data_IF_631481556006
#
_entry.id   IF_631481556006
#
_cell.length_a   1.000
_cell.length_b   1.000
_cell.length_c   1.000
_cell.angle_alpha   90.00
_cell.angle_beta   90.00
_cell.angle_gamma   90.00
#
_symmetry.space_group_name_H-M   'P 1'
#
loop_
_entity.id
_entity.type
_entity.pdbx_description
1 polymer ?
#
# COMPACT_ATOMS: atom_id res chain seq x y z
N UNK A 1 11.44 -3.51 -7.81
CA UNK A 1 10.20 -4.03 -7.24
C UNK A 1 10.11 -5.61 -6.60
N UNK A 2 10.04 -5.76 -5.15
CA UNK A 2 10.14 -6.51 -5.02
C UNK A 2 9.04 -7.64 -5.35
N UNK A 3 9.25 -8.93 -5.03
CA UNK A 3 8.33 -10.26 -5.31
C UNK A 3 7.27 -9.93 -4.57
N UNK A 4 6.38 -10.68 -4.99
CA UNK A 4 5.00 -10.98 -4.51
C UNK A 4 4.29 -12.34 -4.81
N UNK A 5 4.11 -13.04 -3.34
CA UNK A 5 3.49 -14.75 -3.46
C UNK A 5 2.26 -14.49 -2.83
N UNK A 6 1.56 -15.14 -3.59
CA UNK A 6 0.19 -15.84 -2.61
C UNK A 6 0.45 -16.31 -1.73
N UNK A 7 0.19 -16.67 -0.01
CA UNK A 7 0.29 -16.85 1.13
C UNK A 7 -0.96 -17.36 1.53
N UNK A 8 -0.59 -17.94 2.85
CA UNK A 8 -1.79 -18.39 3.46
C UNK A 8 -1.42 -17.38 5.17
N UNK A 9 -2.11 -17.10 5.71
CA UNK A 9 -2.08 -15.96 7.25
C UNK A 9 -2.28 -17.33 7.89
N UNK A 10 -1.39 -17.87 8.56
CA UNK A 10 -1.34 -19.14 9.63
C UNK A 10 -2.00 -18.71 10.98
N UNK A 11 -2.35 -17.51 11.30
CA UNK A 11 -2.65 -17.56 12.38
C UNK A 11 -4.84 -17.30 12.13
N UNK A 12 -4.56 -16.68 11.08
CA UNK A 12 -5.88 -15.97 10.74
C UNK A 12 -6.71 -16.86 9.89
N UNK A 13 -5.88 -18.03 8.75
CA UNK A 13 -6.59 -18.69 7.97
C UNK A 13 -7.24 -17.63 6.50
N UNK A 14 -6.59 -17.40 6.32
CA UNK A 14 -6.68 -16.46 5.62
C UNK A 14 -5.69 -16.15 4.18
N UNK A 15 -5.73 -16.20 2.62
CA UNK A 15 -5.27 -15.98 1.52
C UNK A 15 -4.76 -14.25 2.16
N UNK A 16 -3.25 -13.95 2.07
CA UNK A 16 -2.26 -12.93 1.72
C UNK A 16 -1.77 -12.84 -0.02
N UNK A 17 -1.52 -11.41 -0.20
CA UNK A 17 -0.79 -11.29 -1.12
C UNK A 17 0.66 -10.94 -0.26
N UNK A 18 1.91 -11.86 -0.08
CA UNK A 18 3.17 -11.47 0.61
C UNK A 18 4.05 -10.85 -0.35
N UNK A 19 4.96 -9.39 -0.12
CA UNK A 19 5.48 -8.57 -1.18
C UNK A 19 6.62 -8.98 0.10
N UNK A 20 7.97 -9.53 -0.62
CA UNK A 20 8.92 -9.60 -0.22
C UNK A 20 10.20 -8.54 -0.64
N UNK A 21 11.08 -7.55 0.18
CA UNK A 21 12.12 -7.27 -0.15
C UNK A 21 12.81 -7.53 -0.37
N UNK A 22 13.39 -7.22 -1.55
CA UNK A 22 15.02 -7.57 -2.07
C UNK A 22 15.87 -6.78 -0.76
N UNK A 23 16.83 -7.61 -0.86
CA UNK A 23 17.92 -7.71 0.40
C UNK A 23 18.76 -5.81 -0.14
N UNK A 24 19.27 -5.42 -1.81
CA UNK A 24 19.41 -4.11 -2.07
C UNK A 24 18.51 -3.08 -1.27
N UNK A 25 17.26 -3.54 -1.38
CA UNK A 25 16.45 -2.14 -0.51
C UNK A 25 16.81 -2.29 0.66
N UNK A 26 16.72 -2.91 1.84
CA UNK A 26 17.25 -3.44 2.65
C UNK A 26 18.51 -2.26 3.30
N UNK A 27 19.31 -2.34 2.12
CA UNK A 27 20.99 -2.17 2.98
C UNK A 27 20.83 -0.82 2.43
N UNK A 28 20.03 -0.01 1.88
CA UNK A 28 19.98 1.53 1.96
C UNK A 28 18.70 2.16 2.88
N UNK A 29 19.06 2.64 3.88
CA UNK A 29 18.67 3.38 5.04
C UNK A 29 17.57 4.54 4.51
N UNK A 30 17.79 4.84 3.60
CA UNK A 30 16.41 5.99 2.58
C UNK A 30 15.73 5.03 2.34
N UNK A 31 16.06 3.92 0.91
CA UNK A 31 15.02 2.95 0.43
C UNK A 31 13.96 2.62 1.49
N UNK A 32 15.11 1.88 2.85
CA UNK A 32 13.93 1.32 4.33
C UNK A 32 12.89 2.27 4.67
N UNK A 33 13.50 3.87 4.87
CA UNK A 33 12.73 4.79 5.36
C UNK A 33 11.32 5.05 4.41
N UNK A 34 11.85 5.23 3.35
CA UNK A 34 10.53 5.23 2.07
C UNK A 34 9.55 4.33 1.81
N UNK A 35 10.16 3.19 2.08
CA UNK A 35 9.00 2.15 2.43
C UNK A 35 8.45 1.82 3.45
N UNK A 36 8.71 2.23 4.22
CA UNK A 36 7.96 2.38 5.73
C UNK A 36 6.63 3.39 5.60
N UNK A 37 7.52 4.47 5.13
CA UNK A 37 5.98 5.63 5.13
C UNK A 37 5.18 5.52 4.00
N UNK A 38 5.35 4.70 2.69
CA UNK A 38 4.65 4.33 1.81
C UNK A 38 3.59 3.30 2.32
N UNK A 39 4.06 2.49 2.99
CA UNK A 39 3.27 1.11 3.72
C UNK A 39 2.46 1.87 5.17
N UNK A 40 3.04 2.45 5.96
CA UNK A 40 2.01 3.13 6.86
C UNK A 40 1.10 3.93 6.02
N UNK A 41 1.40 4.36 5.10
CA UNK A 41 0.33 5.77 4.04
C UNK A 41 -0.51 4.50 3.48
N UNK A 42 -0.20 3.92 2.78
CA UNK A 42 -1.41 3.01 2.55
C UNK A 42 -1.97 2.22 3.40
N UNK A 43 -1.56 1.48 4.80
CA UNK A 43 -2.24 0.72 5.89
C UNK A 43 -3.59 1.82 6.12
N UNK A 44 -3.27 3.16 6.15
CA UNK A 44 -4.18 4.27 6.91
C UNK A 44 -5.49 4.45 5.77
N UNK A 45 -5.25 3.88 4.36
CA UNK A 45 -6.39 4.14 3.37
C UNK A 45 -7.11 2.80 3.55
N UNK A 46 -8.56 3.34 3.83
CA UNK A 46 -9.69 2.29 3.29
C UNK A 46 -10.70 2.72 2.36
N UNK A 47 -10.31 1.81 0.85
CA UNK A 47 -10.76 1.89 -0.27
C UNK A 47 -11.26 1.30 -0.89
N UNK A 48 -12.07 0.26 -1.28
CA UNK A 48 -12.46 -0.64 -2.21
C UNK A 48 -11.49 -0.57 -3.17
N UNK A 49 -10.89 0.20 -4.06
CA UNK A 49 -9.70 0.05 -4.98
C UNK A 49 -8.25 0.34 -4.46
N UNK A 50 -8.36 0.34 -3.39
CA UNK A 50 -6.97 0.02 -2.45
C UNK A 50 -6.49 -1.45 -1.89
N UNK A 51 -5.66 -1.79 -2.42
CA UNK A 51 -5.74 -3.43 -1.13
C UNK A 51 -5.06 -2.77 -0.09
N UNK A 52 -5.52 -3.67 1.14
CA UNK A 52 -5.46 -3.13 2.36
C UNK A 52 -4.17 -3.73 3.20
N UNK A 53 -2.97 -2.87 3.88
CA UNK A 53 -2.05 -3.69 4.03
C UNK A 53 -2.47 -4.50 5.55
N UNK A 54 -2.20 -5.41 6.07
CA UNK A 54 -2.21 -6.10 7.05
C UNK A 54 -1.10 -5.90 8.02
N UNK A 55 0.29 -5.96 7.39
CA UNK A 55 1.13 -6.00 8.16
C UNK A 55 2.52 -5.53 7.55
N UNK A 56 3.14 -5.03 8.02
CA UNK A 56 4.94 -4.72 7.86
C UNK A 56 5.64 -5.50 8.81
N UNK A 57 6.38 -6.22 8.54
CA UNK A 57 7.40 -6.95 9.39
C UNK A 57 8.88 -7.30 8.99
N UNK A 58 9.40 -8.37 9.47
CA UNK A 58 10.92 -8.95 9.47
C UNK A 58 10.78 -10.19 9.83
N UNK A 59 11.28 -11.18 8.94
CA UNK A 59 11.70 -12.40 9.42
C UNK A 59 12.81 -13.13 9.22
N UNK A 60 13.72 -13.83 9.75
CA UNK A 60 15.17 -13.95 9.77
C UNK A 60 15.96 -13.06 8.69
N UNK A 61 16.13 -12.07 8.80
CA UNK A 61 16.53 -10.57 8.12
C UNK A 61 15.62 -10.40 7.16
N UNK A 62 14.80 -10.76 6.50
CA UNK A 62 14.18 -10.71 5.44
C UNK A 62 12.80 -9.74 5.92
N UNK A 63 12.21 -8.58 5.29
CA UNK A 63 11.65 -7.62 5.02
C UNK A 63 10.14 -7.78 4.27
N UNK A 64 8.76 -7.93 4.70
CA UNK A 64 7.88 -8.34 3.85
C UNK A 64 6.61 -6.95 3.92
N UNK A 65 5.83 -7.08 3.53
CA UNK A 65 4.45 -6.41 3.61
C UNK A 65 3.52 -7.47 3.22
N UNK A 66 2.79 -8.28 4.53
CA UNK A 66 1.68 -8.91 3.55
C UNK A 66 -0.11 -8.24 3.76
N UNK A 67 -0.69 -8.09 2.90
CA UNK A 67 -1.63 -7.29 2.50
C UNK A 67 -2.76 -8.30 1.48
N UNK A 68 -4.22 -7.54 1.49
CA UNK A 68 -5.19 -8.35 1.15
C UNK A 68 -4.81 -9.21 -0.57
N UNK A 69 -5.06 -10.06 -0.47
CA UNK A 69 -5.33 -10.81 -1.88
C UNK A 69 -6.47 -10.46 -2.14
N UNK A 70 -6.21 -9.80 -3.62
CA UNK A 70 -7.04 -9.63 -4.55
C UNK A 70 -6.55 -10.35 -5.67
N UNK A 71 -8.05 -10.99 -5.95
CA UNK A 71 -8.74 -12.09 -6.73
C UNK A 71 -8.87 -11.22 -8.21
N UNK A 72 -8.03 -11.61 -9.43
CA UNK A 72 -8.06 -10.98 -10.54
C UNK A 72 -7.13 -11.13 -11.46
N UNK A 73 -7.11 -10.84 -12.52
CA UNK A 73 -5.79 -10.30 -13.64
C UNK A 73 -5.38 -8.91 -13.01
N UNK A 74 -4.24 -8.74 -13.66
CA UNK A 74 -3.35 -7.55 -13.24
C UNK A 74 -3.87 -6.16 -14.52
N UNK A 75 -4.76 -5.32 -14.22
CA UNK A 75 -5.33 -4.05 -15.14
C UNK A 75 -4.48 -4.10 -16.48
N UNK A 76 -3.29 -3.81 -16.28
CA UNK A 76 -2.50 -3.56 -17.44
C UNK A 76 -2.37 -4.50 -18.00
N UNK A 77 -2.45 -6.30 -17.72
CA UNK A 77 -2.36 -7.25 -18.49
C UNK A 77 -3.62 -7.46 -19.50
N UNK A 78 -4.58 -7.03 -18.35
CA UNK A 78 -6.22 -7.15 -18.99
C UNK A 78 -6.58 -6.32 -20.15
N UNK A 79 -5.80 -4.99 -20.03
CA UNK A 79 -5.81 -4.17 -20.96
C UNK A 79 -4.90 -4.00 -22.32
N UNK A 80 -3.77 -4.82 -22.22
CA UNK A 80 -2.84 -4.94 -23.16
C UNK A 80 -3.36 -6.12 -23.80
N UNK A 81 -4.10 -7.68 -23.30
CA UNK A 81 -4.26 -8.35 -24.07
C UNK A 81 -5.74 -8.98 -24.45
N UNK A 82 -6.88 -7.55 -24.56
CA UNK A 82 -7.94 -7.38 -25.25
C UNK A 82 -8.27 -5.98 -25.70
N UNK A 83 -9.19 -6.07 -26.42
CA UNK A 83 -9.95 -4.93 -27.11
C UNK A 83 -10.82 -4.66 -25.93
N UNK A 84 -10.54 -4.03 -25.13
CA UNK A 84 -11.27 -3.46 -23.98
C UNK A 84 -12.41 -2.68 -24.44
N UNK A 85 -13.61 -2.82 -24.66
CA UNK A 85 -14.38 -1.34 -25.27
C UNK A 85 -14.08 0.23 -24.26
N UNK A 86 -14.38 1.05 -24.58
CA UNK A 86 -13.78 2.29 -24.07
C UNK A 86 -14.94 2.72 -22.99
N UNK A 87 -15.97 2.33 -22.60
CA UNK A 87 -16.88 2.74 -21.69
C UNK A 87 -16.40 1.64 -20.22
N UNK A 88 -15.88 0.31 -20.12
CA UNK A 88 -15.11 -0.37 -19.45
C UNK A 88 -13.79 0.18 -19.14
N UNK A 89 -13.41 0.49 -20.36
CA UNK A 89 -12.11 1.56 -19.55
C UNK A 89 -11.77 2.19 -18.95
N UNK A 90 -12.52 3.41 -18.99
CA UNK A 90 -13.57 4.44 -17.98
C UNK A 90 -14.05 4.46 -16.93
N UNK A 91 -14.30 3.62 -16.34
CA UNK A 91 -14.60 3.01 -15.38
C UNK A 91 -13.50 2.36 -14.56
N UNK A 92 -12.69 1.26 -14.96
CA UNK A 92 -11.75 1.48 -14.33
C UNK A 92 -10.46 2.80 -14.07
N UNK A 93 -10.70 3.51 -14.84
CA UNK A 93 -9.98 5.17 -14.97
C UNK A 93 -10.50 5.83 -13.62
N UNK A 94 -11.90 5.70 -13.83
CA UNK A 94 -12.47 6.66 -12.57
C UNK A 94 -12.42 5.69 -11.19
N UNK A 95 -12.33 4.69 -10.99
CA UNK A 95 -11.92 3.68 -9.55
C UNK A 95 -10.69 4.13 -9.38
N UNK A 96 -10.07 4.06 -10.13
CA UNK A 96 -8.10 4.47 -9.89
C UNK A 96 -8.12 5.92 -8.88
N UNK A 97 -8.91 6.68 -9.99
CA UNK A 97 -8.88 8.23 -10.00
C UNK A 97 -9.35 8.28 -8.52
N UNK A 98 -10.69 7.85 -8.27
CA UNK A 98 -11.43 7.78 -7.02
C UNK A 98 -10.21 7.42 -6.00
N UNK A 99 -9.64 6.31 -5.44
CA UNK A 99 -8.34 5.76 -5.11
C UNK A 99 -7.80 7.19 -4.16
N UNK A 100 -6.70 7.20 -6.07
CA UNK A 100 -5.82 8.16 -5.89
C UNK A 100 -6.06 9.68 -5.13
N UNK A 101 -7.29 10.35 -5.09
CA UNK A 101 -8.08 11.42 -4.49
C UNK A 101 -8.12 11.39 -3.39
N UNK A 102 -8.69 9.96 -2.96
CA UNK A 102 -8.43 10.07 -1.35
C UNK A 102 -7.31 9.64 -0.60
N UNK A 103 -6.23 8.67 -1.22
CA UNK A 103 -5.06 8.83 -0.84
C UNK A 103 -4.34 10.02 -1.00
N UNK A 104 -4.55 11.38 -1.55
CA UNK A 104 -3.60 12.30 -1.75
C UNK A 104 -4.40 13.54 -0.63
N UNK A 105 -5.92 13.27 -0.43
CA UNK A 105 -6.85 14.03 0.85
C UNK A 105 -6.32 13.19 2.20
N UNK A 106 -5.98 12.51 2.35
CA UNK A 106 -5.36 11.93 3.86
C UNK A 106 -3.96 11.89 3.61
N UNK A 107 -3.13 11.89 2.65
CA UNK A 107 -1.57 12.86 2.87
C UNK A 107 -1.60 13.92 3.52
N UNK A 108 -2.34 15.15 2.69
CA UNK A 108 -2.87 16.54 3.02
C UNK A 108 -2.92 16.48 4.72
N UNK A 109 -3.92 15.96 5.24
CA UNK A 109 -4.62 15.78 6.51
C UNK A 109 -3.56 15.15 7.43
N UNK A 110 -3.21 14.21 7.55
CA UNK A 110 -1.58 13.94 8.48
C UNK A 110 -0.41 15.03 8.56
N UNK A 111 -0.11 16.07 7.12
CA UNK A 111 0.64 16.74 7.41
C UNK A 111 0.19 17.62 8.40
N UNK A 112 -1.19 18.39 8.50
CA UNK A 112 -1.87 19.31 9.41
C UNK A 112 -2.08 18.62 10.59
N UNK A 113 -2.28 16.78 11.16
CA UNK A 113 -1.98 16.57 12.41
C UNK A 113 -1.21 16.46 13.49
N UNK A 114 0.51 16.10 12.64
CA UNK A 114 1.59 16.36 12.65
C UNK A 114 2.46 18.18 13.35
N UNK A 115 1.44 18.75 12.91
CA UNK A 115 1.93 20.22 13.09
C UNK A 115 1.08 20.39 14.73
N UNK A 116 -0.34 19.98 14.41
CA UNK A 116 -0.79 20.48 15.99
C UNK A 116 -0.52 19.28 16.95
N UNK A 117 -0.13 18.08 16.97
CA UNK A 117 0.76 17.54 17.75
C UNK A 117 2.28 17.54 18.14
N UNK A 118 2.79 18.70 17.85
CA UNK A 118 4.29 19.22 17.76
C UNK A 118 3.93 20.41 18.54
N UNK A 119 3.03 21.28 18.47
CA UNK A 119 2.86 22.84 19.36
C UNK A 119 2.11 22.30 20.88
N UNK A 120 1.86 21.15 21.25
CA UNK A 120 1.17 20.53 22.17
C UNK A 120 2.83 20.46 23.18
N UNK A 121 3.49 19.95 22.81
CA UNK A 121 4.86 19.59 23.55
C UNK A 121 5.53 20.78 24.24
N UNK A 122 6.00 22.07 23.17
CA UNK A 122 6.57 22.87 23.70
C UNK A 122 5.79 23.38 25.05
N UNK A 123 4.63 23.48 25.20
CA UNK A 123 3.78 24.37 26.36
C UNK A 123 3.56 23.93 27.95
N UNK A 124 4.14 22.85 28.02
CA UNK A 124 4.11 22.27 29.79
C UNK A 124 5.33 22.16 30.38
N UNK A 125 5.42 23.40 31.23
CA UNK A 125 6.30 23.80 31.93
C UNK A 125 5.85 23.77 33.24
#
# INVERSE_FOLDING_TARGET
MGEVYLAEDSRLHRKVALKILPADVVAKHDRMRRFNQEATAAAALNHPSIAHIYEIGESEGTHFIAMEFVEGQILGEYIQHRQTNLARLLRHMQHVAEALAQAHSAAKNSRLSGEVARQKVDGAV
#
